data_IF_395314292044
#
_entry.id   IF_395314292044
#
_cell.length_a   1.000
_cell.length_b   1.000
_cell.length_c   1.000
_cell.angle_alpha   90.00
_cell.angle_beta   90.00
_cell.angle_gamma   90.00
#
_symmetry.space_group_name_H-M   'P 1'
#
loop_
_entity.id
_entity.type
_entity.pdbx_description
1 polymer ?
#
# COMPACT_ATOMS: atom_id res chain seq x y z
N UNK A 1 -13.78 -44.47 10.05
CA UNK A 1 -14.76 -45.52 9.35
C UNK A 1 -14.69 -46.50 10.23
N UNK A 2 -16.16 -46.92 10.27
CA UNK A 2 -16.58 -48.21 10.29
C UNK A 2 -17.35 -49.04 9.16
N UNK A 3 -17.14 -50.05 9.37
CA UNK A 3 -18.36 -51.14 8.15
C UNK A 3 -19.08 -52.14 9.18
N UNK A 4 -20.64 -51.60 8.33
CA UNK A 4 -20.94 -53.05 8.86
C UNK A 4 -21.77 -54.41 7.94
N UNK A 5 -21.66 -55.49 8.18
CA UNK A 5 -21.33 -56.28 7.16
C UNK A 5 -23.32 -56.27 7.30
N UNK A 6 -23.44 -57.59 6.12
CA UNK A 6 -24.54 -58.44 5.82
C UNK A 6 -25.50 -58.93 7.19
N UNK A 7 -24.48 -59.58 8.00
CA UNK A 7 -25.08 -60.66 8.95
C UNK A 7 -24.45 -59.40 10.64
N UNK A 8 -24.62 -58.42 10.35
CA UNK A 8 -23.90 -57.03 11.49
C UNK A 8 -22.86 -57.24 11.93
N UNK A 9 -22.19 -57.65 11.66
CA UNK A 9 -21.22 -57.54 12.09
C UNK A 9 -20.31 -56.20 12.22
N UNK A 10 -19.48 -55.30 13.29
CA UNK A 10 -18.87 -54.21 12.20
C UNK A 10 -17.20 -54.29 12.77
N UNK A 11 -16.64 -53.65 12.20
CA UNK A 11 -15.10 -53.96 12.18
C UNK A 11 -15.13 -52.50 13.58
N UNK A 12 -13.61 -52.69 13.93
CA UNK A 12 -12.85 -51.93 14.60
C UNK A 12 -12.72 -50.43 13.84
N UNK A 13 -13.11 -49.39 14.69
CA UNK A 13 -13.43 -48.09 14.38
C UNK A 13 -11.75 -47.83 13.81
N UNK A 14 -11.54 -47.48 12.19
CA UNK A 14 -10.63 -47.05 11.97
C UNK A 14 -10.87 -45.10 12.00
N UNK A 15 -9.57 -44.45 12.79
CA UNK A 15 -9.72 -43.38 12.32
C UNK A 15 -7.86 -42.67 12.68
N UNK A 16 -7.78 -41.43 12.32
CA UNK A 16 -6.89 -41.15 12.30
C UNK A 16 -6.48 -40.66 13.74
N UNK A 17 -5.29 -41.78 14.25
CA UNK A 17 -4.92 -41.25 15.68
C UNK A 17 -3.64 -40.17 16.13
N UNK A 18 -3.89 -39.64 15.13
CA UNK A 18 -3.26 -38.44 14.74
C UNK A 18 -4.22 -37.19 14.77
N UNK A 19 -4.05 -36.10 15.91
CA UNK A 19 -5.20 -35.08 15.84
C UNK A 19 -4.63 -34.42 14.33
N UNK A 20 -5.84 -33.73 13.71
CA UNK A 20 -6.02 -32.99 12.67
C UNK A 20 -5.47 -31.38 13.33
N UNK A 21 -4.76 -30.99 13.08
CA UNK A 21 -4.09 -29.56 13.72
C UNK A 21 -5.00 -28.55 12.44
N UNK A 22 -5.82 -27.94 12.76
CA UNK A 22 -5.73 -26.56 11.95
C UNK A 22 -5.18 -25.30 12.05
N UNK A 23 -4.39 -24.75 11.66
CA UNK A 23 -3.84 -23.23 11.81
C UNK A 23 -4.96 -22.10 11.88
N UNK A 24 -5.45 -21.73 12.81
CA UNK A 24 -6.42 -20.42 13.20
C UNK A 24 -5.35 -19.55 13.95
N UNK A 25 -4.32 -19.22 13.73
CA UNK A 25 -3.24 -18.30 14.80
C UNK A 25 -3.19 -17.22 12.98
N UNK A 26 -3.68 -15.73 13.85
CA UNK A 26 -3.66 -14.74 13.03
C UNK A 26 -2.22 -13.96 13.23
N UNK A 27 -1.15 -13.63 12.55
CA UNK A 27 -0.46 -12.84 12.16
C UNK A 27 -0.48 -11.65 13.66
N UNK A 28 0.27 -11.73 14.77
CA UNK A 28 0.32 -11.11 16.28
C UNK A 28 0.68 -9.52 15.92
N UNK A 29 1.18 -9.31 14.94
CA UNK A 29 2.09 -8.08 14.52
C UNK A 29 0.59 -7.34 13.25
N UNK A 30 0.31 -6.55 13.16
CA UNK A 30 -0.40 -5.67 12.01
C UNK A 30 0.92 -5.08 11.21
N UNK A 31 0.58 -4.90 10.01
CA UNK A 31 1.90 -4.48 9.15
C UNK A 31 1.77 -2.59 9.09
N UNK A 32 3.14 -2.29 9.32
CA UNK A 32 3.05 -0.60 9.14
C UNK A 32 2.91 -0.47 7.22
N UNK A 33 2.54 0.70 6.91
CA UNK A 33 3.32 0.91 5.63
C UNK A 33 3.39 2.32 5.82
N UNK A 34 4.78 2.81 4.82
CA UNK A 34 5.21 4.18 4.47
C UNK A 34 5.39 4.22 2.87
N UNK A 35 5.38 5.84 2.51
CA UNK A 35 5.98 6.22 1.21
C UNK A 35 7.62 5.37 1.37
N UNK A 36 7.57 4.90 -0.30
CA UNK A 36 9.04 4.38 -0.45
C UNK A 36 9.99 5.26 -0.55
N UNK A 37 9.24 6.54 -1.00
CA UNK A 37 10.21 7.62 -1.04
C UNK A 37 8.88 9.00 -1.01
N UNK A 38 9.63 9.98 -0.13
CA UNK A 38 8.95 11.25 -0.14
C UNK A 38 9.85 12.12 -1.19
N UNK A 39 9.21 12.29 -1.95
CA UNK A 39 10.11 13.25 -3.33
C UNK A 39 9.92 14.91 -3.17
N UNK A 40 8.77 15.22 -2.43
CA UNK A 40 8.09 16.14 -2.03
C UNK A 40 9.38 17.17 -1.43
N UNK A 41 8.87 18.52 -1.48
CA UNK A 41 9.98 19.60 -0.90
C UNK A 41 10.91 19.22 0.45
N UNK A 42 10.19 18.66 1.33
CA UNK A 42 10.27 18.02 2.61
C UNK A 42 10.74 16.23 2.66
N UNK A 43 11.30 15.70 2.91
CA UNK A 43 11.26 14.44 3.07
C UNK A 43 10.60 13.80 4.34
N UNK A 44 9.93 14.27 4.96
CA UNK A 44 9.06 13.91 6.26
C UNK A 44 7.69 14.11 6.04
N UNK A 45 6.93 15.66 4.98
CA UNK A 45 5.76 15.91 4.88
C UNK A 45 4.47 15.27 4.59
N UNK A 46 5.51 13.51 3.73
CA UNK A 46 4.27 12.69 3.41
C UNK A 46 3.71 13.17 1.90
N UNK A 47 4.72 14.44 1.25
CA UNK A 47 3.83 15.24 0.13
C UNK A 47 5.05 14.56 -1.08
N UNK A 48 4.39 13.48 -2.10
CA UNK A 48 5.26 12.67 -2.96
C UNK A 48 4.48 13.25 -4.23
N UNK A 49 4.98 12.90 -5.07
CA UNK A 49 4.79 13.38 -6.42
C UNK A 49 4.99 11.72 -7.34
N UNK A 50 4.89 10.18 -6.39
CA UNK A 50 5.28 9.06 -6.63
C UNK A 50 4.67 8.18 -5.89
N UNK A 51 3.69 7.58 -6.38
CA UNK A 51 2.21 6.66 -5.13
C UNK A 51 3.42 5.51 -4.72
N UNK A 52 4.46 5.43 -4.97
CA UNK A 52 5.10 3.97 -4.10
C UNK A 52 4.92 4.04 -2.30
N UNK A 53 4.42 2.93 -2.41
CA UNK A 53 4.31 2.79 -0.59
C UNK A 53 5.03 1.35 -0.17
N UNK A 54 5.91 1.36 1.19
CA UNK A 54 6.74 0.27 1.36
C UNK A 54 5.84 -0.51 2.70
N UNK A 55 5.67 -1.35 2.72
CA UNK A 55 5.02 -2.04 4.07
C UNK A 55 6.19 -2.84 4.86
N UNK A 56 5.90 -2.88 6.01
CA UNK A 56 6.95 -3.06 7.42
C UNK A 56 6.18 -3.98 8.20
N UNK A 57 6.78 -4.57 9.05
CA UNK A 57 6.43 -5.88 9.93
C UNK A 57 5.32 -6.81 9.41
N UNK A 58 5.72 -7.15 8.02
CA UNK A 58 4.65 -8.50 7.54
C UNK A 58 5.81 -9.37 7.67
N UNK A 59 4.92 -10.62 8.56
CA UNK A 59 5.65 -12.29 8.71
C UNK A 59 5.90 -12.66 7.18
N UNK A 60 7.34 -13.75 7.81
CA UNK A 60 7.62 -14.27 6.75
C UNK A 60 6.79 -15.29 5.53
N UNK A 61 6.79 -14.94 4.38
CA UNK A 61 6.09 -15.87 3.22
C UNK A 61 4.25 -15.57 3.20
N UNK A 62 4.13 -14.44 4.02
CA UNK A 62 2.54 -13.45 4.13
C UNK A 62 2.75 -12.97 3.04
N UNK A 63 1.33 -12.56 2.33
CA UNK A 63 0.64 -11.99 1.46
C UNK A 63 0.20 -10.46 2.28
N UNK A 64 0.50 -9.62 1.68
CA UNK A 64 0.37 -8.25 1.94
C UNK A 64 -1.19 -7.51 1.06
N UNK A 65 -1.86 -7.27 1.59
CA UNK A 65 -2.96 -6.51 0.73
C UNK A 65 -3.05 -5.13 1.44
N UNK A 66 -3.41 -3.93 0.22
CA UNK A 66 -3.85 -3.01 0.56
C UNK A 66 -5.32 -2.31 0.41
N UNK A 67 -5.28 -1.62 1.10
CA UNK A 67 -6.96 -0.85 1.05
C UNK A 67 -6.95 0.74 0.79
N UNK A 68 -6.85 1.21 -0.38
CA UNK A 68 -6.59 2.78 -0.83
C UNK A 68 -8.27 3.25 -0.35
N UNK A 69 -8.23 3.90 0.71
CA UNK A 69 -8.99 4.69 0.15
C UNK A 69 -8.65 6.26 -0.61
N UNK A 70 -8.63 6.00 -2.09
CA UNK A 70 -8.75 7.54 -1.98
C UNK A 70 -10.28 8.09 -1.49
N UNK A 71 -10.56 9.46 -1.90
CA UNK A 71 -11.39 10.07 -1.13
C UNK A 71 -12.23 10.25 -2.34
N UNK A 72 -13.02 9.20 -3.15
CA UNK A 72 -13.74 9.22 -4.29
C UNK A 72 -14.63 10.04 -4.22
N UNK A 73 -15.41 10.18 -3.33
CA UNK A 73 -17.10 10.60 -3.70
C UNK A 73 -17.37 12.19 -2.91
N UNK A 74 -16.24 13.18 -2.66
CA UNK A 74 -16.55 14.36 -2.63
C UNK A 74 -15.95 15.28 -2.99
N UNK A 75 -14.36 15.05 -3.32
CA UNK A 75 -13.35 16.40 -3.79
C UNK A 75 -12.17 15.58 -4.07
N UNK A 76 -12.01 15.74 -5.28
CA UNK A 76 -11.54 17.65 -6.04
C UNK A 76 -11.43 18.32 -5.11
N UNK A 77 -10.41 17.92 -4.02
CA UNK A 77 -9.86 18.71 -3.21
C UNK A 77 -8.33 19.14 -3.68
N UNK A 78 -8.52 18.96 -5.40
CA UNK A 78 -7.37 19.92 -6.43
C UNK A 78 -7.24 21.15 -5.59
N UNK A 79 -6.89 21.45 -4.79
CA UNK A 79 -6.17 22.72 -4.17
C UNK A 79 -6.04 24.08 -5.47
N UNK A 80 -6.83 24.02 -6.32
CA UNK A 80 -6.35 24.34 -7.50
C UNK A 80 -5.07 23.65 -8.34
N UNK A 81 -3.92 23.29 -7.79
CA UNK A 81 -3.01 22.89 -8.09
C UNK A 81 -2.30 21.41 -8.54
N UNK A 82 -3.50 20.43 -8.29
CA UNK A 82 -2.88 19.05 -8.78
C UNK A 82 -2.32 18.09 -7.05
N UNK A 83 -2.39 18.92 -5.99
CA UNK A 83 -2.75 17.37 -4.78
C UNK A 83 -3.79 17.01 -4.58
N UNK A 84 -3.50 15.44 -3.81
CA UNK A 84 -4.79 15.06 -3.43
C UNK A 84 -4.13 14.13 -2.60
N UNK A 85 -5.15 14.40 -1.39
CA UNK A 85 -5.00 13.43 -0.12
C UNK A 85 -5.13 12.02 -0.28
N UNK A 86 -4.54 10.99 0.39
CA UNK A 86 -4.97 9.59 0.73
C UNK A 86 -4.86 9.05 1.74
N UNK A 87 -5.70 7.89 1.98
CA UNK A 87 -5.20 7.38 3.28
C UNK A 87 -5.16 5.64 2.56
N UNK A 88 -4.24 5.16 3.52
CA UNK A 88 -4.22 3.76 2.90
C UNK A 88 -4.16 2.72 4.41
N UNK A 89 -4.77 1.80 4.20
CA UNK A 89 -4.50 0.49 5.76
C UNK A 89 -4.43 -0.53 4.53
N UNK A 90 -3.30 -0.96 5.52
CA UNK A 90 -2.55 -2.78 4.63
C UNK A 90 -3.12 -3.56 5.77
N UNK A 91 -3.46 -5.16 5.21
CA UNK A 91 -3.19 -6.53 6.30
C UNK A 91 -2.60 -7.23 5.60
N UNK A 92 -2.35 -8.14 6.31
CA UNK A 92 -1.21 -9.67 5.82
C UNK A 92 -2.50 -10.78 6.31
N UNK A 93 -1.78 -11.86 5.00
CA UNK A 93 -2.93 -13.10 5.27
C UNK A 93 -1.03 -14.00 5.48
N UNK A 94 -0.96 -14.31 6.51
CA UNK A 94 -0.13 -15.63 6.70
C UNK A 94 0.04 -17.21 5.66
N UNK A 95 1.16 -18.11 5.76
CA UNK A 95 0.78 -19.04 4.63
C UNK A 95 -0.05 -20.07 4.93
N UNK A 96 -0.87 -20.31 6.28
CA UNK A 96 -1.82 -21.02 6.60
C UNK A 96 -3.46 -20.15 6.13
N UNK A 97 -3.38 -18.99 5.74
CA UNK A 97 -4.54 -18.53 4.81
C UNK A 97 -5.16 -17.36 6.25
N UNK A 98 -4.15 -17.36 7.51
CA UNK A 98 -5.05 -16.42 8.94
C UNK A 98 -5.16 -14.69 7.94
N UNK A 99 -5.84 -13.95 8.16
CA UNK A 99 -5.62 -12.76 8.02
C UNK A 99 -5.64 -11.73 9.20
N UNK A 100 -4.77 -10.64 9.66
CA UNK A 100 -4.36 -10.16 10.33
C UNK A 100 -5.73 -8.86 10.44
N UNK A 101 -5.73 -8.28 11.61
CA UNK A 101 -6.61 -6.58 11.74
C UNK A 101 -5.66 -5.86 10.76
N UNK A 102 -6.57 -4.73 10.09
CA UNK A 102 -6.20 -3.63 9.22
C UNK A 102 -5.01 -2.77 10.45
N UNK A 103 -3.90 -2.38 9.79
CA UNK A 103 -3.18 -1.22 10.04
C UNK A 103 -3.68 -0.24 10.72
N UNK A 104 -3.12 0.70 11.23
CA UNK A 104 -3.54 1.97 11.18
C UNK A 104 -3.17 3.06 10.00
N UNK A 105 -4.22 4.04 10.45
CA UNK A 105 -4.95 4.57 8.65
C UNK A 105 -3.56 5.18 8.23
N UNK A 106 -2.74 5.08 7.17
CA UNK A 106 -1.89 5.73 7.01
C UNK A 106 -1.96 6.99 5.86
N UNK A 107 -1.86 8.44 6.12
CA UNK A 107 -2.39 9.52 5.22
C UNK A 107 -0.94 10.11 4.49
N UNK A 108 -1.12 10.26 3.26
CA UNK A 108 -0.27 11.15 2.35
C UNK A 108 -0.91 12.13 1.35
N UNK A 109 -0.34 12.95 0.92
CA UNK A 109 -0.35 13.42 -0.43
C UNK A 109 0.15 13.29 -1.73
N UNK A 110 0.05 12.93 -3.01
CA UNK A 110 0.13 12.88 -3.99
C UNK A 110 0.05 13.97 -4.36
N UNK A 111 1.43 14.58 -5.14
CA UNK A 111 1.45 15.80 -5.77
C UNK A 111 1.63 15.96 -7.30
N UNK A 112 0.61 16.17 -7.93
CA UNK A 112 0.72 15.98 -9.47
C UNK A 112 1.21 17.02 -10.00
N UNK A 113 1.49 18.52 -9.53
CA UNK A 113 1.45 19.43 -10.12
C UNK A 113 2.52 19.83 -11.21
N UNK A 114 2.38 19.81 -11.98
CA UNK A 114 3.80 19.93 -13.15
C UNK A 114 3.86 21.15 -12.87
N UNK A 115 5.66 22.13 -12.89
CA UNK A 115 5.78 23.47 -12.90
C UNK A 115 5.51 23.90 -14.15
N UNK A 116 5.00 24.99 -13.94
CA UNK A 116 5.21 25.88 -15.29
C UNK A 116 6.41 26.40 -15.61
N UNK A 117 6.74 26.33 -16.82
CA UNK A 117 8.24 26.58 -17.36
C UNK A 117 8.41 28.01 -17.11
N UNK A 118 10.14 28.40 -16.75
CA UNK A 118 10.58 29.49 -16.39
C UNK A 118 11.20 29.97 -17.81
N UNK A 119 10.62 31.16 -18.01
CA UNK A 119 11.29 31.86 -18.70
C UNK A 119 12.80 32.61 -18.13
N UNK A 120 13.98 32.15 -18.75
CA UNK A 120 15.10 33.20 -18.11
C UNK A 120 15.03 34.51 -18.83
N UNK A 121 15.01 35.61 -18.09
CA UNK A 121 15.31 36.86 -18.59
C UNK A 121 16.91 37.58 -18.19
N UNK A 122 16.91 36.88 -19.17
CA UNK A 122 18.32 36.72 -19.44
C UNK A 122 19.74 36.81 -21.07
N UNK A 123 19.00 36.69 -21.97
CA UNK A 123 19.31 35.92 -23.41
C UNK A 123 19.59 36.93 -24.10
N UNK A 124 18.79 38.26 -24.19
CA UNK A 124 18.21 39.16 -24.84
C UNK A 124 19.28 41.19 -24.58
N UNK A 125 20.50 40.56 -24.47
CA UNK A 125 21.61 41.61 -25.18
C UNK A 125 21.49 42.39 -26.42
N UNK A 126 20.45 43.53 -26.23
CA UNK A 126 20.93 44.35 -27.81
C UNK A 126 22.05 44.66 -28.03
N UNK A 127 23.14 44.09 -28.77
CA UNK A 127 24.08 44.80 -29.28
C UNK A 127 23.35 45.97 -29.96
N UNK A 128 23.89 47.01 -29.87
CA UNK A 128 23.32 47.87 -30.81
C UNK A 128 24.62 49.63 -30.56
N UNK A 129 25.78 48.74 -31.78
CA UNK A 129 26.86 49.66 -31.84
C UNK A 129 26.40 50.43 -33.25
N UNK A 130 25.81 51.68 -33.05
CA UNK A 130 25.49 52.81 -34.46
C UNK A 130 27.21 52.89 -34.27
N UNK A 131 27.62 52.82 -35.77
CA UNK A 131 29.21 53.56 -35.87
C UNK A 131 28.78 54.73 -36.33
N UNK A 132 29.34 55.69 -36.26
CA UNK A 132 29.31 56.93 -37.05
C UNK A 132 30.41 56.83 -38.09
N UNK A 133 29.64 56.82 -39.69
CA UNK A 133 30.33 57.56 -40.72
C UNK A 133 29.61 58.67 -41.59
#
# INVERSE_FOLDING_TARGET
MRQTDIAGNTSSNSGNAGAITVDSTTPACFPGVALTTDTGASNSDRVTNTAGLTPSGVEAGATVEYAETRHELEQQRTDGCGRVENTVYVRQTDVAGNTSAASAAYNYTLDTTVAAPRLRAGQMTRAATVRMA
#
